data_IF_032861201654
#
_entry.id   IF_032861201654
#
_cell.length_a   1.000
_cell.length_b   1.000
_cell.length_c   1.000
_cell.angle_alpha   90.00
_cell.angle_beta   90.00
_cell.angle_gamma   90.00
#
_symmetry.space_group_name_H-M   'P 1'
#
loop_
_entity.id
_entity.type
_entity.pdbx_description
1 polymer ?
#
# COMPACT_ATOMS: atom_id res chain seq x y z
N UNK A 1 -6.58 23.09 3.67
CA UNK A 1 -5.52 24.04 2.63
C UNK A 1 -5.61 22.98 1.19
N UNK A 2 -6.27 21.95 0.82
CA UNK A 2 -6.13 21.64 -0.44
C UNK A 2 -4.73 21.39 -0.74
N UNK A 3 -3.76 20.99 0.07
CA UNK A 3 -2.22 20.93 -0.46
C UNK A 3 -1.92 19.35 -0.04
N UNK A 4 -1.38 18.61 -1.13
CA UNK A 4 -0.86 17.67 -0.09
C UNK A 4 1.04 17.79 0.37
N UNK A 5 1.04 17.82 1.51
CA UNK A 5 1.68 17.84 2.48
C UNK A 5 3.19 17.38 1.67
N UNK A 6 2.75 16.08 1.42
CA UNK A 6 3.89 15.18 0.60
C UNK A 6 4.51 15.37 -0.76
N UNK A 7 3.80 16.40 -1.21
CA UNK A 7 4.12 17.15 -2.46
C UNK A 7 4.45 18.51 -2.66
N UNK A 8 5.14 18.69 -1.68
CA UNK A 8 5.51 20.71 -0.75
C UNK A 8 6.64 20.55 -0.02
N UNK A 9 7.32 19.77 0.09
CA UNK A 9 8.41 19.85 1.01
C UNK A 9 9.72 20.58 0.02
N UNK A 10 9.38 20.90 -0.95
CA UNK A 10 10.58 22.50 -1.49
C UNK A 10 9.88 23.46 -1.35
N UNK A 11 8.58 23.90 -1.23
CA UNK A 11 8.02 25.28 -1.53
C UNK A 11 7.67 25.43 0.54
N UNK A 12 7.70 24.44 0.48
CA UNK A 12 7.45 24.58 1.62
C UNK A 12 5.99 25.48 2.90
N UNK A 13 5.10 25.48 2.02
CA UNK A 13 4.31 26.35 2.43
C UNK A 13 3.35 26.37 3.39
N UNK A 14 2.89 24.77 3.77
CA UNK A 14 2.11 24.70 5.13
C UNK A 14 2.67 24.66 6.60
N UNK A 15 1.91 25.13 7.75
CA UNK A 15 2.65 25.54 8.65
C UNK A 15 2.89 24.20 9.48
N UNK A 16 1.86 22.91 9.11
CA UNK A 16 2.62 21.39 9.49
C UNK A 16 4.28 21.49 9.25
N UNK A 17 4.47 21.38 7.69
CA UNK A 17 5.58 20.74 7.33
C UNK A 17 6.84 22.11 7.77
N UNK A 18 6.19 23.33 8.24
CA UNK A 18 7.08 24.16 8.42
C UNK A 18 8.02 23.80 9.98
N UNK A 19 6.74 23.40 10.49
CA UNK A 19 6.74 22.77 11.89
C UNK A 19 7.33 21.81 12.57
N UNK A 20 7.24 20.72 11.09
CA UNK A 20 8.35 19.60 11.23
C UNK A 20 9.56 19.47 10.71
N UNK A 21 10.18 20.56 9.85
CA UNK A 21 11.43 20.86 9.82
C UNK A 21 12.02 21.57 10.59
N UNK A 22 11.58 22.73 11.16
CA UNK A 22 12.13 23.04 12.54
C UNK A 22 12.41 22.56 13.56
N UNK A 23 11.60 21.13 13.87
CA UNK A 23 11.91 20.29 14.91
C UNK A 23 13.10 18.97 14.27
N UNK A 24 12.99 18.78 13.20
CA UNK A 24 13.92 18.08 12.40
C UNK A 24 15.47 18.98 12.53
N UNK A 25 15.31 20.29 12.20
CA UNK A 25 16.64 21.08 12.29
C UNK A 25 17.31 21.26 13.40
N UNK A 26 16.41 21.46 14.58
CA UNK A 26 16.65 21.57 16.00
C UNK A 26 17.07 19.97 16.54
N UNK A 27 16.70 18.79 16.10
CA UNK A 27 16.78 17.42 16.73
C UNK A 27 18.15 17.14 15.80
N UNK A 28 18.22 17.59 14.81
CA UNK A 28 19.41 16.65 13.85
C UNK A 28 19.35 14.76 13.78
N UNK A 29 18.23 14.16 13.69
CA UNK A 29 18.31 13.18 14.07
C UNK A 29 19.22 12.25 13.05
N UNK A 30 19.80 11.28 13.80
CA UNK A 30 20.62 9.91 12.94
C UNK A 30 19.71 8.97 11.46
N UNK A 31 18.22 9.13 12.48
CA UNK A 31 17.14 8.31 11.54
C UNK A 31 15.78 8.69 11.40
N UNK A 32 15.57 9.10 10.36
CA UNK A 32 13.83 8.97 9.88
C UNK A 32 13.18 8.02 9.71
N UNK A 33 11.92 7.65 10.03
CA UNK A 33 10.72 6.75 10.02
C UNK A 33 10.08 7.62 9.57
N UNK A 34 9.48 7.22 8.04
CA UNK A 34 8.41 7.90 7.32
C UNK A 34 7.02 6.89 7.68
N UNK A 35 6.12 7.34 8.37
CA UNK A 35 5.12 6.25 8.09
C UNK A 35 4.28 6.65 7.05
N UNK A 36 3.26 5.35 6.56
CA UNK A 36 2.59 5.75 5.35
C UNK A 36 1.28 4.17 5.77
N UNK A 37 0.56 4.14 4.60
CA UNK A 37 -0.56 3.03 4.94
C UNK A 37 -0.54 3.26 3.13
N UNK A 38 -0.33 1.69 2.68
CA UNK A 38 -0.36 1.56 1.33
C UNK A 38 -2.34 0.73 1.33
N UNK A 39 -2.68 0.73 -0.21
CA UNK A 39 -3.91 0.23 -0.78
C UNK A 39 -3.75 -1.55 -0.86
N UNK A 40 -4.79 -2.44 -0.64
CA UNK A 40 -4.99 -3.75 -0.58
C UNK A 40 -4.29 -3.99 -1.73
N UNK A 41 -4.38 -3.61 -2.70
CA UNK A 41 -4.38 -3.70 -4.47
C UNK A 41 -2.43 -4.22 -4.46
N UNK A 42 -1.55 -3.92 -3.66
CA UNK A 42 -0.45 -4.84 -3.70
C UNK A 42 -0.17 -6.33 -3.23
N UNK A 43 0.93 -6.50 -4.05
CA UNK A 43 1.55 -8.00 -3.76
C UNK A 43 3.00 -7.71 -3.30
N UNK A 44 3.58 -8.22 -2.69
CA UNK A 44 4.96 -8.29 -2.53
C UNK A 44 5.53 -9.23 -3.57
N UNK A 45 6.30 -8.75 -4.89
CA UNK A 45 6.89 -9.31 -5.97
C UNK A 45 5.24 -9.49 -6.71
N UNK A 46 5.40 -9.79 -8.22
CA UNK A 46 4.33 -10.08 -9.24
C UNK A 46 4.38 -11.60 -8.92
N UNK A 47 2.59 -11.56 -8.88
CA UNK A 47 2.00 -12.53 -8.13
C UNK A 47 2.28 -13.01 -6.87
N UNK A 48 2.80 -12.51 -5.91
CA UNK A 48 3.15 -12.83 -4.40
C UNK A 48 1.78 -12.90 -3.37
N UNK A 49 2.25 -12.79 -2.41
CA UNK A 49 1.32 -13.09 -0.81
C UNK A 49 1.27 -11.74 -1.17
N UNK A 50 -0.16 -10.67 -0.29
CA UNK A 50 -0.07 -9.56 -0.04
C UNK A 50 0.62 -8.97 0.51
N UNK A 51 1.39 -7.65 0.10
CA UNK A 51 2.10 -6.64 0.81
C UNK A 51 1.45 -5.92 2.05
N UNK A 52 1.72 -6.79 3.04
CA UNK A 52 1.49 -6.38 4.46
C UNK A 52 2.00 -5.44 4.94
N UNK A 53 3.36 -4.98 4.58
CA UNK A 53 4.05 -4.81 4.68
C UNK A 53 4.95 -4.10 3.17
N UNK A 54 5.44 -2.74 3.05
CA UNK A 54 6.08 -2.45 2.11
C UNK A 54 7.74 -1.51 3.06
N UNK A 55 8.63 -1.09 2.32
CA UNK A 55 10.06 -0.27 2.76
C UNK A 55 10.16 0.28 1.49
N UNK A 56 10.94 1.60 1.54
CA UNK A 56 11.74 2.04 0.75
C UNK A 56 12.51 2.75 1.57
N UNK A 57 13.81 3.13 0.95
CA UNK A 57 15.03 3.77 1.15
C UNK A 57 15.14 4.66 -0.03
N UNK A 58 14.38 6.00 0.26
CA UNK A 58 14.05 6.87 -0.44
C UNK A 58 15.16 7.53 -1.50
N UNK A 59 15.61 7.49 -2.61
CA UNK A 59 16.42 8.91 -3.17
C UNK A 59 17.09 10.12 -2.55
N UNK A 60 17.69 9.83 -3.10
CA UNK A 60 18.53 11.16 -2.16
C UNK A 60 18.43 12.02 -3.90
N UNK A 61 18.91 11.81 -4.73
CA UNK A 61 18.38 12.52 -6.01
C UNK A 61 18.24 11.87 -7.33
N UNK A 62 17.70 12.83 -8.29
CA UNK A 62 17.17 11.82 -9.46
C UNK A 62 17.95 10.78 -10.41
N UNK A 63 18.82 11.22 -9.80
CA UNK A 63 20.01 9.52 -10.59
C UNK A 63 20.12 8.50 -9.79
N UNK A 64 18.92 8.24 -8.64
CA UNK A 64 19.10 7.17 -8.08
C UNK A 64 20.22 7.07 -7.26
N UNK A 65 21.21 7.76 -7.05
CA UNK A 65 22.42 7.58 -5.93
C UNK A 65 22.41 6.56 -4.57
N UNK A 66 23.11 6.14 -4.53
CA UNK A 66 23.67 5.22 -3.26
C UNK A 66 24.49 6.04 -2.40
N UNK A 67 23.63 7.33 -2.06
CA UNK A 67 24.21 8.02 -0.58
C UNK A 67 24.70 6.84 0.07
N UNK A 68 25.71 7.69 1.12
CA UNK A 68 25.77 7.16 2.36
C UNK A 68 24.29 6.58 3.20
N UNK A 69 23.73 7.88 3.29
CA UNK A 69 22.52 8.10 4.24
C UNK A 69 21.62 6.67 3.73
N UNK A 70 21.26 6.74 2.06
CA UNK A 70 20.68 5.50 1.25
C UNK A 70 20.99 4.28 1.74
N UNK A 71 22.81 4.17 1.33
CA UNK A 71 22.77 2.86 1.99
C UNK A 71 22.61 2.41 3.83
N UNK A 72 22.70 2.78 4.66
CA UNK A 72 22.41 2.83 5.89
C UNK A 72 21.08 2.61 5.88
N UNK A 73 20.09 2.72 5.19
CA UNK A 73 18.39 2.87 4.90
C UNK A 73 18.26 1.79 4.40
N UNK A 74 18.94 0.64 3.52
CA UNK A 74 18.85 0.11 2.72
C UNK A 74 19.61 -1.18 3.31
N UNK A 75 20.19 -1.04 4.67
CA UNK A 75 21.07 -1.78 5.59
C UNK A 75 19.71 -2.36 6.29
N UNK A 76 19.39 -1.05 6.81
CA UNK A 76 18.43 -1.23 8.01
C UNK A 76 17.18 -2.28 7.33
N UNK A 77 16.89 -1.44 6.40
CA UNK A 77 15.46 -2.53 5.50
C UNK A 77 15.52 -3.64 5.29
N UNK A 78 16.87 -4.34 4.98
CA UNK A 78 17.06 -5.38 4.83
C UNK A 78 17.15 -6.41 5.86
N UNK A 79 18.00 -5.88 7.40
CA UNK A 79 17.88 -6.41 8.81
C UNK A 79 16.00 -6.54 9.30
N UNK A 80 15.51 -5.33 8.96
CA UNK A 80 14.04 -5.09 9.21
C UNK A 80 12.98 -6.96 8.63
N UNK A 81 14.07 -6.82 7.25
CA UNK A 81 13.12 -7.79 6.46
C UNK A 81 13.60 -8.96 7.09
N UNK A 82 14.79 -9.22 7.13
CA UNK A 82 15.33 -11.25 7.20
C UNK A 82 14.61 -11.06 8.58
N UNK A 83 14.49 -10.35 9.97
CA UNK A 83 14.13 -10.73 11.14
C UNK A 83 12.51 -10.84 11.22
N UNK A 84 11.48 -10.19 10.14
CA UNK A 84 10.32 -10.52 9.84
C UNK A 84 10.07 -11.40 9.62
N UNK A 85 10.40 -12.83 8.56
CA UNK A 85 10.74 -13.66 7.78
C UNK A 85 9.97 -14.35 8.54
N UNK A 86 10.12 -14.52 9.74
CA UNK A 86 9.73 -15.63 10.78
C UNK A 86 8.08 -15.28 11.21
N UNK A 87 7.85 -14.46 10.89
CA UNK A 87 5.97 -13.82 11.17
C UNK A 87 5.29 -13.52 9.69
N UNK A 88 6.01 -12.97 8.78
CA UNK A 88 4.91 -12.52 7.89
C UNK A 88 5.98 -13.27 6.40
N UNK A 89 6.27 -14.18 6.23
CA UNK A 89 7.09 -14.89 5.43
C UNK A 89 6.66 -14.38 4.40
N UNK A 90 7.63 -13.77 2.55
CA UNK A 90 7.06 -13.73 1.23
C UNK A 90 6.13 -12.21 1.77
N UNK A 91 5.86 -11.96 2.39
CA UNK A 91 4.39 -10.45 2.81
C UNK A 91 5.34 -9.18 2.63
N UNK A 92 6.49 -8.90 2.35
CA UNK A 92 7.15 -7.83 2.51
C UNK A 92 7.78 -7.38 1.22
N UNK A 93 7.60 -6.01 0.46
CA UNK A 93 7.87 -5.92 -0.44
C UNK A 93 8.55 -4.40 -0.53
N UNK A 94 9.49 -4.05 -1.65
CA UNK A 94 9.67 -2.89 -2.19
C UNK A 94 8.80 -1.86 -2.48
N UNK A 95 9.18 -0.70 -2.16
CA UNK A 95 8.45 0.15 -2.66
C UNK A 95 8.98 1.25 -3.87
N UNK A 96 7.89 1.55 -4.83
CA UNK A 96 8.68 2.23 -5.82
C UNK A 96 9.98 3.47 -5.42
N UNK A 97 11.10 3.99 -6.32
CA UNK A 97 12.20 4.55 -5.77
C UNK A 97 12.12 6.05 -6.66
N UNK A 98 11.28 6.28 -7.31
CA UNK A 98 10.95 7.14 -8.55
C UNK A 98 10.92 8.50 -7.35
N UNK A 99 12.24 9.21 -7.49
CA UNK A 99 12.72 10.40 -6.99
C UNK A 99 11.55 11.59 -7.18
N UNK A 100 11.29 12.43 -5.79
CA UNK A 100 10.73 13.60 -6.06
C UNK A 100 11.06 14.62 -5.29
N UNK A 101 11.75 15.49 -5.56
CA UNK A 101 12.62 16.16 -4.03
C UNK A 101 11.33 16.84 -3.34
N UNK A 102 10.15 17.03 -3.75
CA UNK A 102 9.16 17.23 -2.88
C UNK A 102 8.45 16.82 -1.94
N UNK A 103 8.71 15.32 -1.74
CA UNK A 103 8.22 14.27 -0.91
C UNK A 103 9.14 14.45 0.64
N UNK A 104 8.67 14.06 1.18
CA UNK A 104 9.08 14.27 2.70
C UNK A 104 10.66 12.98 2.65
N UNK A 105 10.35 11.71 2.47
CA UNK A 105 11.15 11.06 2.28
C UNK A 105 12.24 11.24 1.52
N UNK A 106 12.29 11.22 -0.04
CA UNK A 106 13.34 12.24 -0.84
C UNK A 106 14.20 13.26 0.23
N UNK A 107 13.28 14.30 0.52
CA UNK A 107 13.68 15.66 0.61
C UNK A 107 15.06 15.09 2.03
N UNK A 108 14.14 14.40 2.94
CA UNK A 108 15.55 13.85 4.01
C UNK A 108 16.47 12.75 3.75
N UNK A 109 16.34 12.66 2.87
CA UNK A 109 17.53 11.30 2.10
C UNK A 109 18.91 12.63 1.27
N UNK A 110 17.79 13.40 0.70
CA UNK A 110 18.92 14.58 0.08
C UNK A 110 19.45 15.37 0.76
N UNK A 111 19.08 15.46 2.36
CA UNK A 111 19.74 16.42 3.16
C UNK A 111 20.80 15.22 3.92
N UNK A 112 21.01 14.09 4.06
CA UNK A 112 21.77 13.20 4.28
C UNK A 112 21.54 12.45 5.15
N UNK A 113 20.11 12.43 5.55
CA UNK A 113 19.86 11.94 6.45
C UNK A 113 19.03 10.63 6.44
N UNK A 114 19.56 9.13 6.66
CA UNK A 114 18.75 7.84 6.92
C UNK A 114 17.42 8.10 6.83
N UNK A 115 16.75 7.71 6.01
CA UNK A 115 15.24 7.57 6.00
C UNK A 115 14.69 6.34 5.44
N UNK A 116 13.44 6.17 6.15
CA UNK A 116 12.93 4.63 5.98
C UNK A 116 11.65 5.28 5.97
N UNK A 117 11.02 4.75 4.55
CA UNK A 117 9.50 4.97 4.16
C UNK A 117 8.53 3.21 4.80
N UNK A 118 7.60 3.42 5.53
CA UNK A 118 6.53 2.44 6.15
C UNK A 118 5.99 2.43 5.35
N UNK A 119 5.08 1.37 4.23
CA UNK A 119 3.90 0.92 3.79
C UNK A 119 3.51 0.20 4.73
N UNK A 120 2.17 0.38 5.35
CA UNK A 120 1.51 -0.53 5.89
C UNK A 120 0.42 -0.98 4.66
N UNK A 121 0.78 -2.63 4.27
CA UNK A 121 -0.50 -3.06 3.45
C UNK A 121 -1.32 -3.44 4.21
N UNK A 122 -2.07 -4.72 3.41
CA UNK A 122 -3.02 -5.81 3.79
C UNK A 122 -2.31 -6.98 4.33
N UNK A 123 -2.83 -7.83 5.58
CA UNK A 123 -2.62 -8.72 5.84
C UNK A 123 -3.73 -9.46 5.75
N UNK A 124 -3.86 -11.04 5.02
CA UNK A 124 -5.44 -11.66 4.77
C UNK A 124 -6.55 -11.11 5.63
N UNK A 125 -7.91 -11.45 5.39
CA UNK A 125 -8.82 -10.89 6.46
C UNK A 125 -8.67 -9.84 7.23
N UNK A 126 -7.35 -8.72 6.91
CA UNK A 126 -7.40 -7.94 7.89
C UNK A 126 -7.91 -6.22 7.82
N UNK A 127 -8.48 -6.02 7.08
CA UNK A 127 -9.37 -4.53 6.43
C UNK A 127 -9.41 -4.03 7.77
N UNK A 128 -9.52 -4.28 8.92
CA UNK A 128 -9.42 -2.93 9.69
C UNK A 128 -7.56 -3.00 10.36
N UNK A 129 -6.89 -3.64 9.57
CA UNK A 129 -5.63 -3.24 10.19
C UNK A 129 -4.93 -3.72 10.96
N UNK A 130 -5.89 -4.13 11.77
CA UNK A 130 -5.15 -4.55 13.29
C UNK A 130 -4.25 -5.60 13.49
N UNK A 131 -3.75 -6.32 12.55
CA UNK A 131 -2.51 -7.57 12.48
C UNK A 131 -1.45 -6.80 11.55
N UNK A 132 -1.51 -5.56 10.59
CA UNK A 132 -0.45 -5.20 10.02
C UNK A 132 0.03 -4.06 11.20
N UNK A 133 -1.16 -3.63 11.72
CA UNK A 133 -0.63 -2.22 12.87
C UNK A 133 0.48 -3.15 13.76
N UNK A 134 0.37 -4.46 14.24
CA UNK A 134 1.45 -4.97 15.03
C UNK A 134 2.53 -5.40 14.16
N UNK A 135 2.40 -5.81 13.09
CA UNK A 135 3.84 -5.81 11.97
C UNK A 135 4.39 -4.60 12.19
N UNK A 136 3.35 -3.45 11.91
CA UNK A 136 4.40 -2.34 11.84
C UNK A 136 5.19 -1.83 13.17
N UNK A 137 4.61 -2.15 14.16
CA UNK A 137 5.07 -1.70 15.24
C UNK A 137 6.26 -3.02 15.89
N UNK A 138 6.26 -4.62 15.32
CA UNK A 138 7.44 -5.25 15.49
C UNK A 138 8.61 -5.25 14.49
N UNK A 139 8.07 -4.11 13.25
CA UNK A 139 9.44 -3.44 12.62
C UNK A 139 10.03 -2.74 12.91
N UNK A 140 9.25 -1.57 13.81
CA UNK A 140 9.68 0.04 14.30
C UNK A 140 11.11 -0.56 15.44
N UNK A 141 10.49 -1.73 16.40
CA UNK A 141 11.21 -2.48 17.35
C UNK A 141 12.60 -2.92 16.94
N UNK A 142 12.36 -3.89 15.83
CA UNK A 142 13.47 -4.27 15.26
C UNK A 142 14.25 -3.61 14.63
N UNK A 143 14.11 -2.37 14.48
CA UNK A 143 14.46 -1.19 13.54
C UNK A 143 15.20 -0.61 14.17
N UNK A 144 14.92 -0.56 15.31
CA UNK A 144 15.82 0.36 16.67
C UNK A 144 16.89 -0.07 17.25
N UNK A 145 15.95 -1.89 17.99
CA UNK A 145 17.48 -2.62 18.42
C UNK A 145 18.39 -2.91 17.30
N UNK A 146 18.22 -2.89 15.90
CA UNK A 146 19.11 -2.69 15.05
C UNK A 146 19.73 -1.93 14.49
N UNK A 147 19.41 -0.54 15.17
CA UNK A 147 20.37 0.59 14.95
C UNK A 147 21.10 0.76 16.46
N UNK A 148 20.69 0.39 17.68
CA UNK A 148 21.29 0.47 18.22
C UNK A 148 22.30 -0.16 18.79
N UNK A 149 22.38 -1.72 18.59
CA UNK A 149 23.18 -2.57 18.58
C UNK A 149 24.23 -2.66 17.22
N UNK A 150 23.90 -1.69 16.23
CA UNK A 150 24.53 -1.45 15.00
C UNK A 150 24.31 -2.82 13.79
N UNK A 151 23.66 -3.45 14.26
CA UNK A 151 23.62 -4.81 13.96
C UNK A 151 23.07 -4.62 12.17
N UNK A 152 22.61 -3.85 11.66
CA UNK A 152 22.07 -3.74 10.49
C UNK A 152 23.77 -3.39 9.27
N UNK A 153 24.55 -2.81 10.05
CA UNK A 153 26.05 -2.63 9.29
C UNK A 153 26.56 -4.09 8.27
N UNK A 154 26.16 -5.31 9.16
CA UNK A 154 26.53 -6.60 8.79
C UNK A 154 25.67 -6.42 7.30
N UNK A 155 24.57 -6.30 6.96
CA UNK A 155 24.30 -6.50 5.59
C UNK A 155 23.99 -5.67 4.68
N UNK A 156 23.64 -6.48 2.98
CA UNK A 156 24.68 -5.93 2.42
C UNK A 156 23.61 -5.02 1.43
N UNK A 157 23.74 -4.26 0.79
CA UNK A 157 23.00 -3.10 -0.30
C UNK A 157 22.41 -4.03 -1.29
N UNK A 158 23.06 -5.45 -1.30
CA UNK A 158 22.19 -6.21 -2.56
C UNK A 158 21.26 -7.60 -1.86
N UNK A 159 21.14 -7.41 -0.45
CA UNK A 159 19.99 -7.82 0.63
C UNK A 159 18.69 -7.06 0.67
N UNK A 160 18.67 -5.20 0.28
CA UNK A 160 17.84 -4.55 0.01
C UNK A 160 17.03 -5.21 -1.16
N UNK A 161 17.96 -5.32 -1.90
CA UNK A 161 17.81 -5.26 -3.79
C UNK A 161 16.89 -6.75 -4.06
N UNK A 162 17.15 -7.73 -3.06
CA UNK A 162 16.86 -8.83 -3.13
C UNK A 162 15.57 -9.14 -2.51
N UNK A 163 14.71 -8.32 -1.71
CA UNK A 163 13.56 -7.80 -1.54
C UNK A 163 12.36 -8.04 -2.83
N UNK A 164 11.35 -8.16 -2.79
CA UNK A 164 10.72 -8.04 -4.30
C UNK A 164 10.24 -6.74 -4.42
N UNK A 165 9.80 -6.12 -5.75
CA UNK A 165 9.09 -4.79 -5.49
C UNK A 165 8.03 -4.97 -5.53
N UNK A 166 7.11 -4.25 -5.50
CA UNK A 166 5.84 -4.29 -5.33
C UNK A 166 4.93 -4.78 -6.35
N UNK A 167 3.97 -5.22 -6.63
CA UNK A 167 3.43 -4.78 -7.64
C UNK A 167 1.82 -4.68 -7.46
N UNK A 168 1.01 -4.28 -8.41
CA UNK A 168 -0.58 -4.25 -8.06
C UNK A 168 -1.40 -5.50 -8.71
N UNK A 169 -1.18 -6.57 -8.49
CA UNK A 169 -1.55 -7.93 -8.68
C UNK A 169 -2.93 -8.51 -7.83
N UNK A 170 -3.37 -7.29 -7.14
CA UNK A 170 -4.56 -7.73 -6.08
C UNK A 170 -5.61 -6.87 -6.58
N UNK A 171 -7.00 -7.68 -6.15
CA UNK A 171 -8.05 -6.69 -5.79
C UNK A 171 -8.75 -7.23 -4.61
N UNK A 172 -9.70 -6.56 -3.95
CA UNK A 172 -10.24 -7.02 -2.71
C UNK A 172 -11.73 -7.98 -3.07
N UNK A 173 -11.96 -8.30 -4.21
CA UNK A 173 -12.94 -9.36 -4.39
C UNK A 173 -13.57 -9.35 -5.80
N UNK A 174 -13.61 -10.83 -6.16
CA UNK A 174 -14.17 -10.97 -7.30
C UNK A 174 -15.08 -12.16 -7.16
N UNK A 175 -16.58 -11.67 -7.51
CA UNK A 175 -17.88 -12.50 -7.82
C UNK A 175 -17.82 -12.73 -9.27
N UNK A 176 -18.10 -14.28 -9.00
CA UNK A 176 -17.73 -15.30 -10.23
C UNK A 176 -19.01 -15.58 -10.68
N UNK A 177 -19.11 -16.39 -11.95
CA UNK A 177 -20.61 -16.95 -12.46
C UNK A 177 -21.39 -15.16 -12.75
N UNK A 178 -21.17 -14.04 -12.68
CA UNK A 178 -22.68 -13.22 -13.27
C UNK A 178 -22.88 -12.91 -14.14
N UNK A 179 -24.16 -12.70 -14.69
CA UNK A 179 -24.62 -12.28 -15.76
C UNK A 179 -24.89 -11.21 -15.82
N UNK A 180 -24.18 -10.09 -16.67
CA UNK A 180 -24.12 -8.71 -16.69
C UNK A 180 -24.94 -8.44 -18.33
N UNK A 181 -25.63 -6.99 -18.24
CA UNK A 181 -26.24 -6.52 -19.17
C UNK A 181 -25.46 -4.82 -19.44
N UNK A 182 -24.90 -4.96 -20.10
CA UNK A 182 -24.05 -3.71 -20.60
C UNK A 182 -24.29 -3.29 -21.74
N UNK A 183 -25.46 -1.96 -22.35
CA UNK A 183 -25.44 -1.47 -22.68
C UNK A 183 -26.83 -1.91 -23.80
N UNK A 184 -27.64 -3.04 -22.96
CA UNK A 184 -28.72 -4.12 -24.05
C UNK A 184 -28.17 -5.23 -24.55
N UNK A 185 -26.23 -5.62 -24.21
CA UNK A 185 -25.81 -6.83 -24.61
C UNK A 185 -25.74 -7.67 -23.20
N UNK A 186 -26.04 -8.73 -23.61
CA UNK A 186 -25.94 -9.95 -22.35
C UNK A 186 -24.65 -10.56 -22.08
N UNK A 187 -23.87 -10.02 -21.37
CA UNK A 187 -22.72 -11.10 -21.27
C UNK A 187 -22.79 -12.12 -19.63
N UNK A 188 -22.53 -13.20 -20.33
CA UNK A 188 -22.86 -14.42 -19.74
C UNK A 188 -21.59 -15.26 -18.44
N UNK A 189 -21.66 -15.37 -17.28
CA UNK A 189 -20.77 -15.75 -16.58
C UNK A 189 -19.40 -15.18 -16.73
N UNK A 190 -19.73 -13.50 -16.35
CA UNK A 190 -18.38 -13.03 -16.38
C UNK A 190 -17.88 -12.88 -14.43
N UNK A 191 -16.52 -12.77 -14.41
CA UNK A 191 -16.00 -12.27 -12.85
C UNK A 191 -16.07 -10.66 -13.33
N UNK A 192 -17.10 -10.47 -12.04
CA UNK A 192 -17.18 -9.14 -11.37
C UNK A 192 -16.08 -8.44 -10.28
N UNK A 193 -15.08 -7.85 -10.72
CA UNK A 193 -14.11 -7.35 -10.20
C UNK A 193 -14.33 -5.96 -9.31
N UNK A 194 -14.22 -6.44 -7.77
CA UNK A 194 -14.37 -4.79 -7.22
C UNK A 194 -13.16 -4.42 -5.97
N UNK A 195 -12.84 -3.47 -5.94
CA UNK A 195 -11.85 -2.88 -4.72
C UNK A 195 -12.95 -2.40 -3.57
N UNK A 196 -12.91 -2.06 -2.53
CA UNK A 196 -13.51 -0.88 -1.59
C UNK A 196 -12.12 0.13 -1.49
N UNK A 197 -13.39 1.41 -1.23
CA UNK A 197 -13.05 2.28 -1.39
C UNK A 197 -13.16 3.04 0.47
N UNK A 198 -11.44 3.38 1.22
CA UNK A 198 -12.09 3.89 2.38
C UNK A 198 -12.12 5.00 2.53
N UNK A 199 -13.84 5.20 3.17
CA UNK A 199 -14.38 6.47 3.22
C UNK A 199 -14.58 7.06 4.98
N UNK A 200 -14.18 7.88 5.50
CA UNK A 200 -14.23 8.45 6.88
C UNK A 200 -15.98 8.67 6.60
N UNK A 201 -16.49 7.97 8.01
CA UNK A 201 -18.37 8.41 8.08
C UNK A 201 -18.00 8.52 9.59
N UNK A 202 -18.31 9.67 9.63
CA UNK A 202 -18.17 10.25 11.68
C UNK A 202 -16.53 9.70 11.83
N UNK A 203 -16.65 8.84 13.36
CA UNK A 203 -15.56 8.28 13.77
C UNK A 203 -15.43 7.04 13.65
N UNK A 204 -15.37 6.48 12.22
CA UNK A 204 -15.79 5.30 11.61
C UNK A 204 -15.30 4.88 10.61
N UNK A 205 -14.34 4.61 9.69
CA UNK A 205 -13.72 3.98 8.32
C UNK A 205 -15.02 3.18 8.25
N UNK A 206 -15.69 2.72 6.73
CA UNK A 206 -16.60 2.38 5.93
C UNK A 206 -16.18 1.69 4.37
N UNK A 207 -16.35 0.79 4.26
CA UNK A 207 -15.59 0.42 2.86
C UNK A 207 -17.26 0.48 1.97
N UNK A 208 -16.69 1.59 0.71
CA UNK A 208 -17.53 1.34 -0.22
C UNK A 208 -16.75 0.89 -1.81
N UNK A 209 -17.63 -0.29 -1.83
CA UNK A 209 -17.15 -0.97 -3.38
C UNK A 209 -17.33 -0.08 -4.44
N UNK A 210 -16.02 -0.22 -4.95
CA UNK A 210 -16.09 0.29 -6.37
C UNK A 210 -16.07 -0.74 -7.38
N UNK A 211 -16.22 -0.31 -8.46
CA UNK A 211 -16.26 -1.77 -9.55
C UNK A 211 -15.44 -1.07 -10.48
N UNK A 212 -14.36 -2.14 -10.97
CA UNK A 212 -13.20 -1.90 -11.51
C UNK A 212 -13.42 -2.43 -12.84
N UNK A 213 -13.73 -3.87 -13.29
CA UNK A 213 -13.93 -4.47 -14.54
C UNK A 213 -14.69 -5.35 -14.42
N UNK A 214 -15.49 -6.35 -15.58
CA UNK A 214 -15.52 -7.39 -15.24
C UNK A 214 -15.68 -8.32 -17.32
N UNK A 215 -14.53 -9.60 -16.79
CA UNK A 215 -13.58 -10.39 -17.47
C UNK A 215 -14.70 -11.76 -17.58
N UNK A 216 -14.48 -12.57 -18.69
CA UNK A 216 -14.67 -13.79 -19.46
C UNK A 216 -13.35 -14.53 -17.81
N UNK A 217 -12.16 -14.20 -17.41
CA UNK A 217 -11.74 -14.79 -16.71
C UNK A 217 -10.81 -13.37 -15.96
N UNK A 218 -10.43 -13.32 -14.90
CA UNK A 218 -9.52 -12.64 -14.07
C UNK A 218 -8.54 -13.02 -13.51
N UNK A 219 -7.27 -12.56 -14.39
CA UNK A 219 -6.27 -13.14 -14.41
C UNK A 219 -5.65 -12.79 -13.34
N UNK A 220 -5.78 -11.87 -12.74
CA UNK A 220 -5.40 -11.30 -10.79
C UNK A 220 -5.54 -11.56 -9.94
N UNK A 221 -5.15 -11.68 -8.85
CA UNK A 221 -4.98 -12.20 -7.07
C UNK A 221 -6.16 -11.23 -6.62
N UNK A 222 -7.34 -12.18 -5.65
CA UNK A 222 -8.31 -11.61 -5.26
C UNK A 222 -7.92 -12.06 -3.86
N UNK A 223 -8.31 -11.07 -2.69
CA UNK A 223 -8.00 -10.81 -1.33
C UNK A 223 -9.70 -12.16 -0.74
N UNK A 224 -10.69 -11.91 -1.54
CA UNK A 224 -11.97 -12.82 -1.51
C UNK A 224 -12.24 -13.27 -3.24
N UNK A 225 -13.36 -14.37 -3.05
CA UNK A 225 -13.48 -14.52 -4.41
C UNK A 225 -15.14 -15.29 -3.79
N UNK A 226 -16.13 -15.06 -4.26
CA UNK A 226 -17.52 -15.62 -4.34
C UNK A 226 -18.03 -15.70 -5.78
N UNK A 227 -19.08 -17.21 -5.19
CA UNK A 227 -19.67 -17.38 -6.80
C UNK A 227 -21.28 -16.32 -6.36
N UNK A 228 -21.59 -15.32 -7.45
CA UNK A 228 -23.12 -15.35 -7.77
C UNK A 228 -24.07 -15.50 -7.17
N UNK A 229 -24.24 -17.29 -7.21
CA UNK A 229 -25.48 -17.97 -7.07
C UNK A 229 -25.46 -17.92 -5.06
N UNK A 230 -24.21 -17.49 -4.37
CA UNK A 230 -24.31 -17.55 -2.81
C UNK A 230 -25.08 -16.33 -2.47
N UNK A 231 -25.23 -15.44 -3.53
CA UNK A 231 -25.86 -14.36 -2.53
C UNK A 231 -26.90 -14.02 -2.98
N UNK A 232 -28.21 -15.22 -2.82
CA UNK A 232 -29.51 -15.33 -3.19
C UNK A 232 -30.20 -13.87 -4.13
N UNK A 233 -29.25 -13.92 -5.28
CA UNK A 233 -29.46 -12.88 -6.13
C UNK A 233 -29.82 -13.53 -7.52
N UNK A 234 -30.78 -13.07 -8.42
CA UNK A 234 -31.51 -14.18 -9.46
C UNK A 234 -31.09 -13.48 -10.94
N UNK A 235 -31.44 -12.16 -10.94
CA UNK A 235 -31.56 -11.19 -11.45
C UNK A 235 -29.82 -10.69 -12.56
N UNK A 236 -29.52 -10.54 -13.61
CA UNK A 236 -28.62 -10.18 -14.26
C UNK A 236 -28.13 -8.56 -13.57
N UNK A 237 -26.82 -8.56 -13.41
CA UNK A 237 -26.68 -7.24 -13.26
C UNK A 237 -26.43 -6.00 -14.15
N UNK A 238 -26.97 -4.91 -14.06
CA UNK A 238 -27.25 -3.89 -15.35
C UNK A 238 -26.35 -2.69 -14.80
N UNK A 239 -25.88 -2.52 -16.02
CA UNK A 239 -24.76 -1.18 -16.58
C UNK A 239 -25.41 -0.67 -17.64
N UNK A 240 -26.22 0.69 -17.31
CA UNK A 240 -26.80 1.63 -18.43
C UNK A 240 -25.89 2.56 -17.82
N UNK A 241 -25.55 3.38 -19.20
CA UNK A 241 -23.96 4.53 -19.31
C UNK A 241 -24.79 6.08 -18.72
N UNK A 242 -23.64 6.22 -18.19
CA UNK A 242 -23.75 7.67 -17.21
C UNK A 242 -23.66 7.62 -15.89
N UNK A 243 -24.42 7.01 -15.31
CA UNK A 243 -24.49 6.82 -13.58
C UNK A 243 -24.18 5.55 -13.34
N UNK A 244 -22.98 4.81 -13.73
CA UNK A 244 -22.62 3.55 -13.58
C UNK A 244 -22.24 3.41 -11.99
N UNK A 245 -21.43 4.41 -11.50
CA UNK A 245 -21.12 4.44 -10.52
C UNK A 245 -21.72 4.47 -9.06
N UNK A 246 -22.82 5.24 -9.20
CA UNK A 246 -24.09 4.75 -8.17
C UNK A 246 -24.80 3.77 -7.87
N UNK A 247 -25.35 2.99 -9.17
CA UNK A 247 -25.94 1.78 -9.36
C UNK A 247 -25.22 1.00 -9.09
N UNK A 248 -24.09 0.29 -9.70
CA UNK A 248 -22.93 -0.58 -9.39
C UNK A 248 -22.97 -0.37 -7.54
N UNK A 249 -22.79 0.83 -7.25
CA UNK A 249 -22.07 0.65 -5.71
C UNK A 249 -23.44 0.20 -4.79
N UNK A 250 -24.42 0.53 -5.11
CA UNK A 250 -25.67 -0.12 -4.66
C UNK A 250 -26.10 -1.57 -4.62
N UNK A 251 -25.50 -1.77 -5.66
CA UNK A 251 -26.06 -3.18 -6.03
C UNK A 251 -24.88 -3.84 -5.46
N UNK A 252 -23.70 -3.91 -5.69
CA UNK A 252 -22.51 -4.40 -4.58
C UNK A 252 -22.79 -3.99 -3.09
N UNK A 253 -23.60 -2.93 -2.76
CA UNK A 253 -23.88 -2.80 -1.66
C UNK A 253 -24.88 -3.69 -0.72
N UNK A 254 -25.90 -3.74 -1.65
CA UNK A 254 -27.18 -4.81 -1.63
C UNK A 254 -26.36 -6.71 -1.33
N UNK A 255 -25.59 -6.66 -2.52
CA UNK A 255 -24.99 -8.19 -2.87
C UNK A 255 -23.74 -8.55 -1.65
N UNK A 256 -23.24 -7.83 -0.86
CA UNK A 256 -22.37 -7.77 0.22
C UNK A 256 -22.48 -7.83 1.29
N UNK A 257 -24.10 -7.05 1.84
CA UNK A 257 -25.12 -6.98 2.68
C UNK A 257 -24.11 -5.83 3.35
N UNK A 258 -23.81 -5.08 2.80
CA UNK A 258 -22.95 -3.86 3.49
C UNK A 258 -23.72 -2.52 3.30
#
# INVERSE_FOLDING_TARGET
NSVDLNRDFVNLTQSESKTLMKVFNKTNPDFCFNLHGQRTIYSAGKMGLPATLSFLAPASDDKGTISKSRENSMKLIASINSSMQRDIPNQIGRFDDSFNINCIGDKLSSLGVPTILFEAGHYPEDYNRNITRKHILSAILIALESIVSNSYDTFLVDDYFNIPENNKDYCDLVIEDVDIIENKNLHKNQDLVVNFKEILKGSKIDFEPEFISYSDSYSALAHKKISFKSLNFSNPIHFETINESVQIKNTLKKLLNM
#
